data_IF_036320608706
#
_entry.id   IF_036320608706
#
_cell.length_a   1.000
_cell.length_b   1.000
_cell.length_c   1.000
_cell.angle_alpha   90.00
_cell.angle_beta   90.00
_cell.angle_gamma   90.00
#
_symmetry.space_group_name_H-M   'P 1'
#
loop_
_entity.id
_entity.type
_entity.pdbx_description
1 polymer ?
#
# COMPACT_ATOMS: atom_id res chain seq x y z
N UNK A 1 85.99 10.42 41.17
CA UNK A 1 87.00 10.37 40.38
C UNK A 1 86.29 9.82 39.01
N UNK A 2 86.02 10.32 38.03
CA UNK A 2 86.77 9.71 36.33
C UNK A 2 86.28 8.24 36.23
N UNK A 3 85.66 7.53 35.72
CA UNK A 3 85.31 8.12 34.20
C UNK A 3 84.76 7.47 33.21
N UNK A 4 83.94 8.24 32.59
CA UNK A 4 83.16 7.41 31.23
C UNK A 4 82.67 6.45 30.41
N UNK A 5 81.55 6.59 30.11
CA UNK A 5 80.88 5.71 29.14
C UNK A 5 80.11 6.90 28.33
N UNK A 6 81.18 6.59 26.97
CA UNK A 6 81.02 7.32 25.40
C UNK A 6 79.44 6.58 24.74
N UNK A 7 78.33 7.12 24.53
CA UNK A 7 78.36 7.81 23.02
C UNK A 7 76.94 7.76 22.53
N UNK A 8 76.59 9.51 22.60
CA UNK A 8 75.15 9.86 22.11
C UNK A 8 75.16 9.85 20.57
N UNK A 9 74.45 9.68 20.09
CA UNK A 9 73.97 9.86 18.27
C UNK A 9 72.80 10.15 18.08
N UNK A 10 72.19 11.65 18.31
CA UNK A 10 71.41 12.40 17.04
C UNK A 10 69.59 11.63 16.98
N UNK A 11 69.08 12.96 18.12
CA UNK A 11 68.68 13.93 17.82
C UNK A 11 68.14 14.05 16.19
N UNK A 12 66.76 14.26 16.17
CA UNK A 12 65.81 15.07 15.15
C UNK A 12 64.69 15.19 15.66
N UNK A 13 63.91 16.50 16.28
CA UNK A 13 62.92 17.08 16.80
C UNK A 13 61.82 17.22 15.46
N UNK A 14 60.52 16.91 15.46
CA UNK A 14 59.65 17.52 14.61
C UNK A 14 58.47 17.76 15.68
N UNK A 15 57.88 18.68 16.14
CA UNK A 15 56.61 18.40 16.32
C UNK A 15 55.22 18.74 15.39
N UNK A 16 53.91 18.13 15.41
CA UNK A 16 53.26 18.83 14.93
C UNK A 16 51.90 17.57 14.85
N UNK A 17 51.33 18.09 16.47
CA UNK A 17 49.95 18.53 16.71
C UNK A 17 48.88 17.62 16.27
N UNK A 18 47.81 16.38 17.38
CA UNK A 18 46.34 16.40 17.39
C UNK A 18 45.67 16.06 16.04
N UNK A 19 45.51 14.76 16.55
CA UNK A 19 44.09 14.27 16.32
C UNK A 19 43.39 13.01 17.18
N UNK A 20 42.61 13.10 17.49
CA UNK A 20 41.93 12.27 18.93
C UNK A 20 41.18 10.99 17.54
N UNK A 21 41.60 9.99 17.97
CA UNK A 21 40.41 9.08 17.43
C UNK A 21 40.90 8.07 18.68
N UNK A 22 39.54 7.90 19.76
CA UNK A 22 39.13 6.83 20.82
C UNK A 22 38.74 5.79 20.10
N UNK A 23 39.14 4.63 20.28
CA UNK A 23 38.13 3.70 19.49
C UNK A 23 37.14 3.71 20.95
N UNK A 24 35.68 3.64 20.09
CA UNK A 24 34.64 2.97 21.37
C UNK A 24 33.88 1.72 20.24
N UNK A 25 33.99 0.54 20.30
CA UNK A 25 33.01 -0.59 19.68
C UNK A 25 31.31 -0.33 20.11
N UNK A 26 30.93 0.24 18.98
CA UNK A 26 29.18 -0.22 19.79
C UNK A 26 28.72 -1.37 19.13
N UNK A 27 28.46 -1.65 20.69
CA UNK A 27 27.54 -2.93 20.24
C UNK A 27 26.27 -2.28 19.44
N UNK A 28 25.60 -2.98 18.45
CA UNK A 28 24.39 -2.66 17.72
C UNK A 28 23.23 -3.65 18.70
N UNK A 29 23.17 -1.92 19.41
CA UNK A 29 21.65 -2.78 20.47
C UNK A 29 20.79 -2.59 19.42
N UNK A 30 19.78 -3.49 18.78
CA UNK A 30 18.70 -3.42 18.27
C UNK A 30 17.22 -3.09 19.35
N UNK A 31 17.97 -2.02 19.94
CA UNK A 31 16.87 -1.20 20.44
C UNK A 31 15.40 -1.80 20.42
N UNK A 32 14.36 -2.89 20.99
CA UNK A 32 12.89 -2.76 20.42
C UNK A 32 12.47 -1.30 20.46
N UNK A 33 11.97 -0.62 19.73
CA UNK A 33 11.35 0.48 19.53
C UNK A 33 9.95 -0.12 20.35
N UNK A 34 9.72 0.70 21.64
CA UNK A 34 8.60 0.44 22.75
C UNK A 34 7.47 1.23 21.52
N UNK A 35 6.54 -0.25 21.60
CA UNK A 35 5.40 0.49 20.38
C UNK A 35 4.71 0.85 21.29
N UNK A 36 4.53 1.84 21.88
CA UNK A 36 3.85 2.67 22.73
C UNK A 36 2.87 3.62 21.83
N UNK A 37 1.59 3.36 21.82
CA UNK A 37 0.75 4.32 21.23
C UNK A 37 -0.70 4.06 21.85
N UNK A 38 -1.58 5.14 21.33
CA UNK A 38 -3.11 5.22 21.89
C UNK A 38 -4.10 3.85 21.56
N UNK A 39 -3.69 3.39 20.24
CA UNK A 39 -4.16 1.96 19.91
C UNK A 39 -3.08 0.98 20.19
N UNK A 40 -3.49 0.00 20.83
CA UNK A 40 -2.31 -1.13 21.74
C UNK A 40 -2.43 -2.17 20.72
N UNK A 41 -3.72 -2.74 20.20
CA UNK A 41 -4.24 -4.28 19.46
C UNK A 41 -5.61 -3.71 18.77
N UNK A 42 -5.33 -4.38 17.43
CA UNK A 42 -6.81 -4.19 16.59
C UNK A 42 -6.85 -5.59 15.87
N UNK A 43 -7.61 -6.21 15.66
CA UNK A 43 -8.14 -7.58 15.41
C UNK A 43 -9.29 -7.47 14.98
N UNK A 44 -9.69 -9.76 14.90
CA UNK A 44 -11.07 -10.16 15.06
C UNK A 44 -10.96 -10.78 15.32
N UNK A 45 -11.18 -11.26 17.31
CA UNK A 45 -11.02 -12.38 17.40
C UNK A 45 -12.76 -13.07 17.33
N UNK A 46 -11.93 -14.24 17.67
CA UNK A 46 -12.80 -15.96 17.29
C UNK A 46 -14.10 -15.75 18.39
N UNK A 47 -13.70 -15.48 19.68
CA UNK A 47 -14.83 -14.94 20.87
C UNK A 47 -15.87 -14.38 20.08
N UNK A 48 -15.74 -13.48 19.37
CA UNK A 48 -17.17 -12.56 18.84
C UNK A 48 -17.46 -13.09 17.48
N UNK A 49 -16.53 -13.73 16.49
CA UNK A 49 -16.58 -14.13 15.27
C UNK A 49 -16.81 -15.19 15.26
N UNK A 50 -17.69 -15.97 15.94
CA UNK A 50 -17.55 -17.24 16.10
C UNK A 50 -17.31 -18.73 14.73
N UNK A 51 -17.57 -17.67 13.80
CA UNK A 51 -17.25 -18.55 12.73
C UNK A 51 -15.56 -18.65 11.49
N UNK A 52 -14.84 -17.75 12.81
CA UNK A 52 -13.64 -17.88 12.34
C UNK A 52 -13.14 -19.24 13.01
N UNK A 53 -11.92 -19.69 12.23
CA UNK A 53 -11.11 -20.84 12.98
C UNK A 53 -9.92 -20.67 14.12
N UNK A 54 -10.00 -19.00 14.09
CA UNK A 54 -8.68 -18.66 14.86
C UNK A 54 -8.96 -16.92 14.74
N UNK A 55 -8.65 -16.49 16.06
CA UNK A 55 -8.13 -15.31 15.97
C UNK A 55 -7.43 -14.27 14.74
N UNK A 56 -7.91 -13.04 14.36
CA UNK A 56 -7.12 -12.34 12.78
C UNK A 56 -6.31 -11.38 13.77
N UNK A 57 -5.36 -11.14 13.57
CA UNK A 57 -4.48 -9.98 14.55
C UNK A 57 -3.73 -9.66 13.85
N UNK A 58 -4.56 -7.60 13.98
CA UNK A 58 -3.69 -6.94 12.72
C UNK A 58 -2.06 -6.57 13.36
N UNK A 59 -1.59 -5.64 12.43
CA UNK A 59 -0.06 -5.40 12.66
C UNK A 59 -0.62 -4.07 12.71
N UNK A 60 0.19 -2.91 14.05
CA UNK A 60 0.07 -1.80 14.20
C UNK A 60 1.88 -0.68 14.14
N UNK A 61 1.87 -0.16 13.14
CA UNK A 61 3.02 0.63 12.87
C UNK A 61 2.60 1.93 13.82
N UNK A 62 3.25 2.05 15.05
CA UNK A 62 2.60 3.24 15.53
C UNK A 62 3.10 4.68 15.05
N UNK A 63 4.35 4.96 14.22
CA UNK A 63 5.02 6.04 13.44
C UNK A 63 4.05 6.46 12.56
N UNK A 64 3.98 5.32 11.58
CA UNK A 64 3.05 5.69 10.27
C UNK A 64 1.61 5.81 10.94
N UNK A 65 1.43 5.25 11.98
CA UNK A 65 0.02 5.60 12.22
C UNK A 65 -1.22 4.72 11.34
N UNK A 66 -0.98 3.73 11.12
CA UNK A 66 -1.28 2.44 10.33
C UNK A 66 -1.49 0.66 10.97
N UNK A 67 -2.74 0.67 10.50
CA UNK A 67 -3.17 -0.46 10.94
C UNK A 67 -3.18 -1.59 10.37
N UNK A 68 -2.33 -2.53 9.87
CA UNK A 68 -2.56 -3.98 9.10
C UNK A 68 -3.26 -5.13 8.92
N UNK A 69 -4.40 -5.29 8.54
CA UNK A 69 -4.99 -6.43 8.83
C UNK A 69 -5.64 -7.17 7.34
N UNK A 70 -4.69 -8.00 7.32
CA UNK A 70 -4.72 -9.41 6.66
C UNK A 70 -6.33 -10.41 6.89
N UNK A 71 -7.31 -10.22 5.73
CA UNK A 71 -8.23 -11.11 5.99
C UNK A 71 -8.29 -11.82 4.47
N UNK A 72 -8.45 -13.51 5.16
CA UNK A 72 -8.73 -14.40 4.19
C UNK A 72 -10.24 -14.44 3.44
N UNK A 73 -9.90 -14.20 2.52
CA UNK A 73 -11.51 -14.59 1.90
C UNK A 73 -12.67 -15.24 2.25
N UNK A 74 -12.05 -16.54 2.88
CA UNK A 74 -12.79 -17.50 3.09
C UNK A 74 -13.52 -17.02 4.34
N UNK A 75 -12.98 -16.41 5.28
CA UNK A 75 -13.91 -15.51 6.00
C UNK A 75 -15.11 -15.07 5.93
N UNK A 76 -15.05 -14.51 4.84
CA UNK A 76 -16.11 -13.87 4.44
C UNK A 76 -17.30 -14.86 3.66
N UNK A 77 -16.98 -15.84 3.35
CA UNK A 77 -18.19 -16.84 2.92
C UNK A 77 -19.17 -16.96 4.05
N UNK A 78 -20.51 -16.28 3.94
CA UNK A 78 -21.75 -17.24 4.29
C UNK A 78 -22.08 -18.90 4.58
N UNK A 79 -22.47 -19.43 5.07
CA UNK A 79 -22.85 -20.95 4.66
C UNK A 79 -23.81 -21.33 3.56
N UNK A 80 -23.68 -22.37 3.30
CA UNK A 80 -24.19 -22.96 1.89
C UNK A 80 -26.24 -21.88 1.72
N UNK A 81 -26.26 -21.44 0.54
CA UNK A 81 -27.68 -20.89 0.81
C UNK A 81 -28.22 -19.97 1.36
N UNK A 82 -26.74 -18.71 1.85
CA UNK A 82 -27.44 -17.90 2.41
C UNK A 82 -26.69 -16.59 1.25
N UNK A 83 -27.30 -15.10 1.10
CA UNK A 83 -26.59 -14.52 -0.04
C UNK A 83 -25.79 -13.71 0.74
N UNK A 84 -24.67 -13.13 0.12
CA UNK A 84 -24.09 -11.97 0.90
C UNK A 84 -22.85 -12.14 1.75
N UNK A 85 -22.40 -11.22 2.04
CA UNK A 85 -20.63 -11.92 2.84
C UNK A 85 -20.75 -11.38 3.97
N UNK A 86 -20.01 -12.01 4.96
CA UNK A 86 -20.36 -11.88 6.63
C UNK A 86 -19.45 -10.27 6.37
N UNK A 87 -20.06 -9.97 7.91
CA UNK A 87 -19.11 -9.12 8.68
C UNK A 87 -18.56 -9.55 9.64
N UNK A 88 -17.49 -8.65 10.46
CA UNK A 88 -16.75 -8.72 11.03
C UNK A 88 -17.05 -7.87 12.34
N UNK A 89 -17.35 -8.23 13.79
CA UNK A 89 -17.28 -7.33 14.95
C UNK A 89 -15.97 -7.04 15.37
N UNK A 90 -15.36 -6.13 15.58
CA UNK A 90 -13.87 -5.76 15.17
C UNK A 90 -13.64 -5.95 17.63
N UNK A 91 -12.42 -6.29 17.60
CA UNK A 91 -11.86 -6.03 18.98
C UNK A 91 -10.31 -5.10 19.08
N UNK A 92 -10.24 -4.36 19.93
CA UNK A 92 -8.97 -3.62 20.32
C UNK A 92 -8.70 -3.51 21.79
N UNK A 93 -7.47 -2.94 22.29
CA UNK A 93 -7.24 -2.86 23.41
C UNK A 93 -7.08 -0.99 23.03
N UNK A 94 -6.87 -0.45 24.22
CA UNK A 94 -6.45 0.89 24.20
C UNK A 94 -5.20 1.57 25.12
N UNK A 95 -4.59 2.12 25.35
CA UNK A 95 -3.43 1.96 25.76
C UNK A 95 -3.91 2.81 27.27
N UNK A 96 -4.97 4.10 27.56
CA UNK A 96 -5.48 4.68 28.49
C UNK A 96 -6.92 3.97 28.69
N UNK A 97 -7.42 3.27 29.20
CA UNK A 97 -9.01 2.80 29.49
C UNK A 97 -9.81 2.99 29.69
N UNK A 98 -9.66 4.92 29.30
CA UNK A 98 -10.54 5.57 29.46
C UNK A 98 -11.16 6.36 28.27
N UNK A 99 -9.86 6.19 27.10
CA UNK A 99 -10.30 6.22 25.75
C UNK A 99 -11.41 5.53 25.36
N UNK A 100 -11.30 5.66 23.95
CA UNK A 100 -12.50 5.44 23.39
C UNK A 100 -12.21 5.55 22.37
N UNK A 101 -12.66 4.11 21.13
CA UNK A 101 -12.26 4.14 19.15
C UNK A 101 -13.39 4.75 18.49
N UNK A 102 -13.17 5.72 17.63
CA UNK A 102 -14.27 6.16 16.96
C UNK A 102 -14.12 6.04 15.45
N UNK A 103 -15.06 5.94 14.44
CA UNK A 103 -15.01 6.42 13.37
C UNK A 103 -16.27 6.73 12.62
N UNK A 104 -16.19 8.26 11.86
CA UNK A 104 -16.89 8.70 11.25
C UNK A 104 -17.68 9.28 12.55
N UNK A 105 -17.09 9.81 13.73
CA UNK A 105 -17.62 10.65 14.50
C UNK A 105 -18.57 9.42 15.71
N UNK A 106 -18.58 7.96 15.31
CA UNK A 106 -19.53 6.91 16.19
C UNK A 106 -18.30 6.47 16.94
N UNK A 107 -18.82 5.83 17.98
CA UNK A 107 -17.91 5.28 18.92
C UNK A 107 -18.09 3.54 18.26
N UNK A 108 -17.13 2.77 18.80
CA UNK A 108 -16.54 1.85 18.02
C UNK A 108 -16.60 0.60 19.44
N UNK A 109 -17.13 -0.73 19.65
CA UNK A 109 -17.09 -1.00 20.79
C UNK A 109 -16.70 -2.59 20.52
N UNK A 110 -15.93 -3.42 21.13
CA UNK A 110 -15.60 -4.29 20.92
C UNK A 110 -16.29 -5.62 20.90
N UNK A 111 -16.36 -6.59 20.01
CA UNK A 111 -17.32 -7.44 20.00
C UNK A 111 -18.92 -7.55 19.43
N UNK A 112 -19.47 -5.56 19.78
CA UNK A 112 -20.31 -5.13 19.26
C UNK A 112 -20.71 -4.73 18.03
N UNK A 113 -19.69 -3.88 17.87
CA UNK A 113 -19.73 -3.08 16.24
C UNK A 113 -19.05 -3.61 14.93
N UNK A 114 -19.95 -4.03 14.21
CA UNK A 114 -19.94 -4.92 12.96
C UNK A 114 -19.97 -4.00 11.53
N UNK A 115 -18.81 -4.43 11.08
CA UNK A 115 -18.99 -3.93 9.56
C UNK A 115 -17.63 -5.24 8.52
N UNK A 116 -17.88 -4.54 7.59
CA UNK A 116 -17.59 -5.69 6.28
C UNK A 116 -15.94 -5.27 6.05
N UNK A 117 -15.46 -4.53 6.49
CA UNK A 117 -13.92 -4.36 6.32
C UNK A 117 -13.41 -4.70 5.20
N UNK A 118 -14.21 -4.39 3.98
CA UNK A 118 -13.42 -4.63 2.70
C UNK A 118 -12.55 -3.40 2.15
N UNK A 119 -12.42 -2.52 2.83
CA UNK A 119 -11.78 -1.48 2.12
C UNK A 119 -11.26 -0.65 3.19
N UNK A 120 -9.89 0.59 3.02
CA UNK A 120 -9.43 0.80 4.29
C UNK A 120 -10.30 1.89 4.73
N UNK A 121 -9.93 2.43 6.08
CA UNK A 121 -10.90 3.15 7.07
C UNK A 121 -9.83 3.72 7.70
N UNK A 122 -10.74 4.88 8.22
CA UNK A 122 -9.97 6.06 9.40
C UNK A 122 -10.79 5.79 10.76
N UNK A 123 -10.18 5.41 11.83
CA UNK A 123 -10.03 5.59 12.98
C UNK A 123 -9.80 6.39 14.23
N UNK A 124 -9.97 7.07 15.16
CA UNK A 124 -9.49 7.79 15.61
C UNK A 124 -9.71 7.41 16.90
N UNK A 125 -8.58 7.14 17.83
CA UNK A 125 -8.59 6.81 19.74
C UNK A 125 -8.64 8.09 20.09
N UNK A 126 -9.71 8.79 20.92
CA UNK A 126 -10.08 9.58 21.67
C UNK A 126 -10.06 9.53 23.10
N UNK A 127 -9.29 10.51 23.81
CA UNK A 127 -9.33 10.40 25.34
C UNK A 127 -10.30 11.41 26.09
N UNK A 128 -10.15 11.39 27.42
CA UNK A 128 -11.43 12.19 27.97
C UNK A 128 -11.07 13.50 28.06
N UNK A 129 -9.68 14.30 27.86
CA UNK A 129 -9.35 15.68 27.58
C UNK A 129 -9.56 16.11 26.10
N UNK A 130 -10.00 15.13 25.04
CA UNK A 130 -10.49 15.53 24.04
C UNK A 130 -9.31 15.48 22.81
N UNK A 131 -8.00 14.74 23.20
CA UNK A 131 -6.97 14.58 22.21
C UNK A 131 -7.25 13.36 21.53
N UNK A 132 -7.30 13.64 19.99
CA UNK A 132 -7.71 12.38 19.23
C UNK A 132 -6.57 11.94 18.32
N UNK A 133 -5.78 10.96 18.23
CA UNK A 133 -4.63 10.43 17.33
C UNK A 133 -5.51 9.44 16.39
N UNK A 134 -5.48 10.08 14.63
CA UNK A 134 -6.16 9.15 13.62
C UNK A 134 -5.38 7.94 13.28
N UNK A 135 -5.72 7.03 12.97
CA UNK A 135 -5.04 5.46 12.63
C UNK A 135 -5.60 5.13 11.20
N UNK A 136 -5.37 4.87 10.12
CA UNK A 136 -5.14 4.58 8.77
C UNK A 136 -5.30 2.69 8.97
N UNK A 137 -6.47 2.01 9.23
CA UNK A 137 -6.84 0.74 8.83
C UNK A 137 -6.62 0.48 7.24
N UNK A 138 -5.71 -0.04 7.45
CA UNK A 138 -5.60 -0.50 5.92
C UNK A 138 -6.36 -2.08 6.12
N UNK A 139 -6.54 -2.68 4.94
CA UNK A 139 -7.50 -4.11 4.80
C UNK A 139 -6.88 -4.59 3.23
N UNK A 140 -6.02 -5.73 3.80
CA UNK A 140 -5.68 -6.85 2.60
C UNK A 140 -6.78 -7.99 2.73
N UNK A 141 -7.41 -8.47 1.63
CA UNK A 141 -8.04 -9.80 1.76
C UNK A 141 -6.79 -10.28 0.88
N UNK A 142 -7.11 -11.70 1.58
CA UNK A 142 -6.10 -12.49 1.42
C UNK A 142 -7.07 -13.61 0.60
N UNK A 143 -6.36 -14.25 -0.96
CA UNK A 143 -7.25 -15.02 -1.74
C UNK A 143 -6.68 -16.16 -1.79
N UNK A 144 -7.17 -17.05 -2.36
CA UNK A 144 -6.68 -18.65 -2.38
C UNK A 144 -5.84 -18.70 -3.38
N UNK A 145 -5.77 -17.32 -4.36
CA UNK A 145 -5.21 -17.75 -5.83
C UNK A 145 -4.64 -16.47 -5.42
N UNK A 146 -3.48 -16.18 -5.20
CA UNK A 146 -2.88 -14.85 -4.98
C UNK A 146 -2.91 -13.71 -5.62
N UNK A 147 -2.75 -12.47 -5.44
CA UNK A 147 -2.84 -11.62 -7.22
C UNK A 147 -2.12 -11.90 -7.83
N UNK A 148 -0.92 -11.99 -7.28
CA UNK A 148 0.26 -12.38 -8.82
C UNK A 148 0.79 -13.80 -8.32
N UNK A 149 1.22 -14.59 -9.32
CA UNK A 149 1.90 -15.88 -9.12
C UNK A 149 3.29 -15.62 -8.26
N UNK A 150 3.51 -16.19 -7.78
CA UNK A 150 4.74 -15.87 -6.44
C UNK A 150 6.21 -15.89 -7.59
N UNK A 151 6.00 -16.75 -8.71
CA UNK A 151 6.97 -17.22 -9.46
C UNK A 151 7.19 -15.30 -10.37
N UNK A 152 6.38 -14.67 -10.86
CA UNK A 152 6.44 -13.80 -11.85
C UNK A 152 6.58 -12.92 -10.82
N UNK A 153 6.41 -12.48 -9.66
CA UNK A 153 6.34 -11.23 -8.66
C UNK A 153 7.63 -10.15 -9.23
N UNK A 154 8.39 -10.85 -9.62
CA UNK A 154 9.69 -9.79 -9.83
C UNK A 154 9.42 -9.11 -11.40
N UNK A 155 8.97 -10.15 -12.29
CA UNK A 155 8.67 -10.00 -13.39
C UNK A 155 7.52 -8.16 -13.72
N UNK A 156 6.61 -8.86 -12.47
CA UNK A 156 5.52 -7.74 -12.96
C UNK A 156 5.92 -6.54 -12.02
N UNK A 157 6.41 -6.59 -11.36
CA UNK A 157 7.06 -4.82 -10.41
C UNK A 157 7.55 -4.50 -11.62
N UNK A 158 7.74 -4.73 -12.60
CA UNK A 158 8.41 -3.59 -13.59
C UNK A 158 7.23 -2.78 -14.66
N UNK A 159 6.08 -3.35 -14.53
CA UNK A 159 4.68 -2.74 -14.97
C UNK A 159 3.94 -1.93 -14.01
N UNK A 160 4.70 -1.72 -12.57
CA UNK A 160 3.72 -1.03 -11.49
C UNK A 160 4.41 0.42 -12.19
N UNK A 161 3.89 1.38 -11.83
CA UNK A 161 4.12 2.82 -11.81
C UNK A 161 2.84 3.35 -13.23
N UNK A 162 3.26 4.87 -13.50
CA UNK A 162 2.03 5.94 -14.09
C UNK A 162 2.33 5.44 -15.83
N UNK A 163 0.85 5.74 -16.63
CA UNK A 163 0.67 5.54 -17.76
C UNK A 163 -0.09 6.61 -18.17
N UNK A 164 -0.01 6.90 -19.36
CA UNK A 164 -1.21 8.00 -19.96
C UNK A 164 -0.66 9.74 -19.67
N UNK A 165 0.54 10.04 -18.86
CA UNK A 165 0.60 11.24 -18.68
C UNK A 165 2.27 11.13 -19.22
N UNK A 166 2.79 12.41 -19.57
CA UNK A 166 4.04 13.28 -19.79
C UNK A 166 4.27 14.17 -18.66
N UNK A 167 5.36 13.58 -17.75
CA UNK A 167 5.90 14.76 -16.99
C UNK A 167 6.54 15.59 -17.30
N UNK A 168 7.41 15.33 -18.61
CA UNK A 168 8.26 16.75 -18.79
C UNK A 168 7.36 17.82 -19.74
N UNK A 169 6.29 16.74 -19.99
CA UNK A 169 5.13 18.17 -21.08
C UNK A 169 4.24 18.76 -19.73
N UNK A 170 3.92 17.70 -18.68
CA UNK A 170 2.58 17.83 -17.85
C UNK A 170 1.68 17.71 -18.49
N UNK A 171 1.57 16.42 -19.64
CA UNK A 171 0.11 16.08 -20.36
C UNK A 171 -0.06 15.20 -20.41
N UNK A 172 -1.82 15.05 -20.42
CA UNK A 172 -1.89 13.81 -19.98
C UNK A 172 -2.16 13.27 -21.38
N UNK A 173 -2.03 11.97 -22.05
CA UNK A 173 -2.03 11.57 -23.32
C UNK A 173 -2.38 10.16 -23.33
N UNK A 174 -2.74 9.99 -22.73
CA UNK A 174 -3.94 8.20 -22.03
C UNK A 174 -5.30 8.99 -22.82
N UNK A 175 -5.84 8.58 -23.72
CA UNK A 175 -7.47 8.50 -24.26
C UNK A 175 -8.51 7.25 -23.62
N UNK A 176 -9.05 7.36 -23.55
CA UNK A 176 -10.44 6.60 -22.79
C UNK A 176 -11.50 6.94 -24.27
N UNK A 177 -11.90 5.67 -25.24
CA UNK A 177 -13.06 6.09 -26.21
C UNK A 177 -14.14 5.68 -25.37
N UNK A 178 -15.31 6.19 -25.22
CA UNK A 178 -16.61 5.74 -24.95
C UNK A 178 -17.47 6.09 -25.18
N UNK A 179 -18.54 6.09 -25.42
CA UNK A 179 -19.52 6.80 -26.12
C UNK A 179 -20.12 7.77 -27.08
N UNK A 180 -18.96 7.51 -27.83
CA UNK A 180 -18.93 7.83 -29.16
C UNK A 180 -17.37 9.48 -29.06
N UNK A 181 -16.88 9.72 -27.62
CA UNK A 181 -16.02 10.78 -27.12
C UNK A 181 -14.62 10.49 -26.95
N UNK A 182 -14.24 10.73 -26.74
CA UNK A 182 -12.90 11.10 -26.26
C UNK A 182 -12.55 11.57 -24.64
N UNK A 183 -12.20 10.66 -23.46
CA UNK A 183 -11.88 10.82 -22.33
C UNK A 183 -10.02 11.23 -22.39
N UNK A 184 -9.42 12.23 -21.36
CA UNK A 184 -8.69 11.83 -21.14
C UNK A 184 -8.70 10.83 -20.21
N UNK A 185 -7.31 10.24 -19.68
CA UNK A 185 -6.89 9.16 -18.95
C UNK A 185 -5.79 9.06 -18.66
N UNK A 186 -5.31 8.30 -17.39
CA UNK A 186 -4.56 8.22 -16.89
C UNK A 186 -4.64 6.94 -15.92
N UNK A 187 -3.45 6.08 -16.07
CA UNK A 187 -3.52 4.69 -15.00
C UNK A 187 -2.46 4.84 -14.06
N UNK A 188 -2.34 4.51 -12.82
CA UNK A 188 -1.82 4.32 -12.16
C UNK A 188 -1.61 2.81 -11.88
N UNK A 189 -0.29 1.92 -11.60
CA UNK A 189 -0.37 0.68 -10.98
C UNK A 189 0.46 0.25 -10.12
N UNK A 190 0.11 -0.61 -8.99
CA UNK A 190 1.36 -0.82 -8.39
C UNK A 190 0.93 -2.94 -7.79
N UNK A 191 1.53 -2.96 -6.98
CA UNK A 191 1.09 -4.51 -6.34
C UNK A 191 -0.20 -4.49 -5.97
N UNK A 192 -0.67 -3.55 -5.00
CA UNK A 192 -1.99 -3.29 -4.54
C UNK A 192 -2.83 -2.69 -4.83
N UNK A 193 -2.94 -1.87 -5.96
CA UNK A 193 -3.50 -0.62 -5.94
C UNK A 193 -3.60 -0.56 -7.69
N UNK A 194 -4.36 -0.70 -8.28
CA UNK A 194 -4.74 -0.12 -9.57
C UNK A 194 -5.61 0.72 -9.59
N UNK A 195 -5.26 2.14 -10.60
CA UNK A 195 -6.32 2.88 -10.65
C UNK A 195 -6.44 4.00 -12.11
N UNK A 196 -7.36 3.92 -12.58
CA UNK A 196 -7.88 4.09 -13.76
C UNK A 196 -8.41 5.75 -13.39
N UNK A 197 -8.31 6.59 -13.67
CA UNK A 197 -8.40 8.51 -13.69
C UNK A 197 -9.46 8.55 -15.22
N UNK A 198 -10.43 8.58 -15.36
CA UNK A 198 -10.75 9.32 -16.53
C UNK A 198 -12.23 10.16 -16.36
N UNK A 199 -13.63 9.98 -17.04
CA UNK A 199 -14.41 10.80 -16.44
C UNK A 199 -15.02 10.42 -15.18
N UNK A 200 -14.77 9.13 -14.80
CA UNK A 200 -14.71 9.03 -13.75
C UNK A 200 -13.27 8.17 -12.74
N UNK A 201 -12.75 8.65 -11.85
CA UNK A 201 -11.83 7.86 -11.35
C UNK A 201 -12.02 6.82 -10.58
N UNK A 202 -11.24 5.70 -10.42
CA UNK A 202 -11.99 4.36 -10.16
C UNK A 202 -10.54 3.71 -9.20
N UNK A 203 -10.52 3.56 -7.93
CA UNK A 203 -9.56 2.92 -7.26
C UNK A 203 -9.94 1.57 -7.12
N UNK A 204 -8.87 0.37 -7.43
CA UNK A 204 -9.04 -1.35 -7.41
C UNK A 204 -7.93 -1.53 -6.40
N UNK A 205 -8.38 -2.64 -5.44
CA UNK A 205 -7.38 -3.15 -4.25
C UNK A 205 -7.70 -5.26 -4.67
N UNK A 206 -8.91 -5.19 -5.41
CA UNK A 206 -9.15 -6.23 -5.93
C UNK A 206 -8.64 -6.74 -7.20
N UNK A 207 -7.21 -7.40 -7.39
CA UNK A 207 -6.67 -7.67 -8.59
C UNK A 207 -6.19 -8.90 -8.78
N UNK A 208 -6.19 -9.27 -9.98
CA UNK A 208 -5.27 -10.42 -10.27
C UNK A 208 -4.33 -10.21 -11.73
N UNK A 209 -3.06 -10.66 -11.83
CA UNK A 209 -2.48 -10.86 -13.00
C UNK A 209 -2.20 -11.91 -13.64
N UNK A 210 -2.21 -12.05 -14.93
CA UNK A 210 -2.05 -13.73 -15.52
C UNK A 210 -0.87 -13.15 -16.86
N UNK A 211 -0.08 -14.08 -16.38
CA UNK A 211 0.48 -14.05 -17.61
C UNK A 211 0.28 -14.73 -19.05
N UNK A 212 0.28 -13.99 -19.96
CA UNK A 212 -0.17 -14.54 -21.42
C UNK A 212 0.84 -14.70 -21.90
N UNK A 213 2.28 -13.99 -22.09
CA UNK A 213 3.51 -14.40 -22.74
C UNK A 213 4.61 -13.85 -22.23
N UNK A 214 6.01 -14.08 -22.29
CA UNK A 214 6.89 -13.62 -21.67
C UNK A 214 7.22 -12.16 -21.86
N UNK A 215 6.53 -11.70 -23.24
CA UNK A 215 6.27 -9.74 -22.87
C UNK A 215 5.02 -9.40 -23.01
N UNK A 216 4.08 -10.05 -22.50
CA UNK A 216 2.64 -9.70 -22.26
C UNK A 216 2.19 -10.00 -21.02
N UNK A 217 0.99 -9.43 -20.18
CA UNK A 217 0.81 -9.58 -19.05
C UNK A 217 -0.70 -8.86 -19.23
N UNK A 218 -1.88 -9.39 -18.00
CA UNK A 218 -2.64 -8.77 -18.07
C UNK A 218 -2.97 -8.33 -16.75
N UNK A 219 -3.75 -7.24 -16.29
CA UNK A 219 -4.32 -7.04 -14.99
C UNK A 219 -5.57 -7.21 -15.03
N UNK A 220 -6.67 -7.89 -14.37
CA UNK A 220 -7.66 -8.05 -14.04
C UNK A 220 -7.97 -7.28 -12.57
N UNK A 221 -9.03 -5.92 -12.75
CA UNK A 221 -9.56 -5.56 -11.62
C UNK A 221 -10.97 -5.79 -11.36
N UNK A 222 -11.20 -6.44 -10.06
CA UNK A 222 -12.73 -6.71 -9.96
C UNK A 222 -13.70 -5.98 -8.70
N UNK A 223 -14.76 -6.01 -8.79
CA UNK A 223 -15.66 -5.12 -8.12
C UNK A 223 -14.66 -5.51 -5.92
N UNK A 224 -14.81 -4.20 -5.43
CA UNK A 224 -14.73 -5.18 -3.44
C UNK A 224 -15.36 -5.82 -3.03
N UNK A 225 -16.46 -6.13 -3.81
CA UNK A 225 -17.38 -6.87 -3.31
C UNK A 225 -17.53 -8.12 -4.23
N UNK A 226 -16.89 -8.27 -5.26
CA UNK A 226 -16.69 -9.60 -6.15
C UNK A 226 -15.29 -10.26 -5.96
N UNK A 227 -15.90 -10.68 -4.70
CA UNK A 227 -14.39 -12.25 -4.12
C UNK A 227 -14.49 -13.30 -4.71
N UNK A 228 -15.15 -13.43 -5.71
CA UNK A 228 -14.97 -14.65 -6.36
C UNK A 228 -14.24 -14.19 -7.74
N UNK A 229 -14.29 -12.82 -8.14
CA UNK A 229 -13.60 -12.23 -9.22
C UNK A 229 -13.92 -12.44 -10.82
N UNK A 230 -14.94 -12.47 -10.57
CA UNK A 230 -15.82 -13.33 -11.85
C UNK A 230 -16.03 -12.50 -12.84
N UNK A 231 -16.26 -11.03 -13.24
CA UNK A 231 -16.51 -10.00 -13.68
C UNK A 231 -15.81 -8.74 -13.81
N UNK A 232 -14.78 -8.67 -14.31
CA UNK A 232 -13.61 -7.76 -14.52
C UNK A 232 -14.09 -6.45 -14.56
N UNK A 233 -13.64 -4.97 -13.80
CA UNK A 233 -14.40 -3.94 -13.66
C UNK A 233 -13.48 -3.53 -14.89
N UNK A 234 -11.95 -3.36 -14.80
CA UNK A 234 -11.02 -3.22 -15.99
C UNK A 234 -10.04 -3.87 -16.14
N UNK A 235 -9.78 -4.50 -17.20
CA UNK A 235 -8.51 -5.07 -17.73
C UNK A 235 -7.55 -4.69 -18.75
N UNK A 236 -6.67 -4.48 -18.00
CA UNK A 236 -5.13 -3.53 -18.60
C UNK A 236 -4.28 -4.94 -18.96
N UNK A 237 -3.67 -4.46 -20.30
CA UNK A 237 -2.94 -5.15 -20.74
C UNK A 237 -1.59 -4.70 -21.05
N UNK A 238 -0.14 -5.83 -20.78
CA UNK A 238 0.93 -4.39 -20.79
C UNK A 238 1.73 -5.22 -21.19
N UNK A 239 2.67 -4.47 -22.36
CA UNK A 239 3.31 -5.35 -23.29
C UNK A 239 5.07 -4.60 -23.03
N UNK A 240 6.06 -5.62 -23.07
CA UNK A 240 7.27 -5.13 -23.46
C UNK A 240 7.65 -5.02 -24.93
N UNK A 241 7.68 -3.96 -25.29
CA UNK A 241 7.89 -3.94 -26.66
C UNK A 241 9.66 -4.56 -27.03
N UNK A 242 9.82 -4.04 -28.55
CA UNK A 242 11.00 -4.87 -28.63
C UNK A 242 12.66 -3.92 -28.32
N UNK A 243 12.27 -2.84 -27.95
CA UNK A 243 13.28 -1.79 -27.34
C UNK A 243 13.19 -1.59 -25.56
N UNK A 244 12.24 -2.51 -25.20
CA UNK A 244 12.18 -2.80 -23.26
C UNK A 244 11.18 -1.70 -23.42
N UNK A 245 10.44 -1.15 -23.76
CA UNK A 245 9.74 0.08 -23.63
C UNK A 245 8.06 -0.62 -23.58
N UNK A 246 7.59 -0.61 -22.15
CA UNK A 246 7.12 -0.93 -21.30
C UNK A 246 5.49 0.50 -22.16
N UNK A 247 4.57 -0.78 -22.36
CA UNK A 247 2.97 -0.13 -22.71
C UNK A 247 2.02 -0.51 -21.39
N UNK A 248 0.87 0.08 -21.55
CA UNK A 248 -0.37 -0.47 -20.77
C UNK A 248 -1.82 -0.05 -22.01
N UNK A 249 -2.49 -0.78 -22.16
CA UNK A 249 -3.84 -0.37 -22.81
C UNK A 249 -4.81 -0.84 -21.77
N UNK A 250 -5.42 -0.21 -21.55
CA UNK A 250 -6.51 -0.25 -20.33
C UNK A 250 -7.76 -0.35 -21.28
N UNK A 251 -9.19 -1.40 -20.51
CA UNK A 251 -10.50 -1.56 -21.24
C UNK A 251 -11.61 -1.62 -19.70
N UNK A 252 -12.31 -0.43 -19.83
CA UNK A 252 -13.17 0.02 -18.98
C UNK A 252 -14.57 -1.14 -19.14
N UNK A 253 -14.15 -2.36 -18.58
CA UNK A 253 -15.14 -3.45 -18.52
C UNK A 253 -16.97 -3.10 -18.58
N UNK A 254 -16.59 -1.95 -17.25
CA UNK A 254 -17.79 -1.65 -16.96
C UNK A 254 -18.40 -0.87 -16.82
N UNK A 255 -17.96 -0.30 -18.21
CA UNK A 255 -18.38 1.13 -19.46
C UNK A 255 -18.90 0.36 -20.52
N UNK A 256 -19.47 -1.03 -20.73
CA UNK A 256 -19.55 -1.77 -21.69
C UNK A 256 -18.46 -1.66 -23.00
N UNK A 257 -17.37 -2.55 -22.75
CA UNK A 257 -15.72 -2.77 -22.87
C UNK A 257 -15.12 -1.36 -23.69
N UNK A 258 -15.19 -0.45 -22.88
CA UNK A 258 -14.40 1.08 -23.41
C UNK A 258 -13.34 0.59 -23.85
N UNK A 259 -12.65 0.56 -24.83
CA UNK A 259 -11.19 0.96 -24.93
C UNK A 259 -10.35 1.96 -24.57
N UNK A 260 -8.82 1.88 -24.03
CA UNK A 260 -8.03 3.09 -24.22
C UNK A 260 -7.12 3.04 -25.04
N UNK A 261 -6.46 3.69 -25.00
CA UNK A 261 -5.23 3.95 -26.49
C UNK A 261 -4.08 2.82 -25.50
N UNK A 262 -3.14 2.34 -26.42
CA UNK A 262 -1.78 2.53 -25.78
C UNK A 262 -1.21 3.41 -25.34
N UNK A 263 -0.90 3.41 -23.99
CA UNK A 263 -0.09 4.38 -23.21
C UNK A 263 1.19 3.98 -23.22
N UNK A 264 2.40 4.70 -23.24
CA UNK A 264 4.02 3.81 -22.65
C UNK A 264 3.93 4.61 -21.07
N UNK A 265 4.69 3.42 -20.64
CA UNK A 265 4.75 3.92 -18.96
C UNK A 265 6.09 5.13 -18.77
N UNK A 266 5.60 6.13 -17.98
CA UNK A 266 5.98 7.23 -17.83
C UNK A 266 7.42 7.09 -16.73
N UNK A 267 8.66 7.38 -17.61
CA UNK A 267 9.84 7.69 -17.02
C UNK A 267 10.46 8.28 -15.98
N UNK A 268 9.26 9.01 -15.04
CA UNK A 268 9.64 9.22 -13.68
C UNK A 268 8.90 8.70 -12.89
N UNK A 269 9.51 8.51 -11.22
CA UNK A 269 9.11 7.80 -9.93
C UNK A 269 7.67 8.44 -9.79
N UNK A 270 7.23 8.85 -10.37
CA UNK A 270 5.95 9.54 -9.70
C UNK A 270 4.68 8.45 -9.85
N UNK A 271 4.64 8.45 -8.11
CA UNK A 271 3.40 7.11 -7.60
C UNK A 271 2.70 8.19 -7.43
N UNK A 272 1.36 8.45 -7.84
CA UNK A 272 0.20 9.06 -7.23
C UNK A 272 0.12 9.34 -6.09
N UNK A 273 -0.21 9.76 -4.94
CA UNK A 273 -0.32 10.29 -3.61
C UNK A 273 -1.75 10.28 -3.35
N UNK A 274 -1.97 10.11 -2.54
CA UNK A 274 -3.18 10.23 -2.11
C UNK A 274 -3.89 11.20 -1.33
N UNK A 275 -3.16 12.13 -1.52
CA UNK A 275 -3.16 13.69 -1.03
C UNK A 275 -3.19 14.93 -2.66
N UNK A 276 -3.01 14.26 -3.45
CA UNK A 276 -3.66 14.59 -4.82
C UNK A 276 -5.07 14.59 -4.75
N UNK A 277 -6.10 13.76 -3.98
CA UNK A 277 -7.32 12.98 -3.64
C UNK A 277 -8.26 14.70 -3.26
N UNK A 278 -8.05 15.94 -3.49
CA UNK A 278 -9.17 16.76 -3.58
C UNK A 278 -9.69 16.35 -5.35
N UNK A 279 -9.39 15.47 -5.70
CA UNK A 279 -9.94 15.03 -6.93
C UNK A 279 -9.23 16.37 -8.16
N UNK A 280 -8.52 15.35 -9.16
CA UNK A 280 -7.91 15.84 -9.76
C UNK A 280 -8.86 17.43 -10.89
N UNK A 281 -9.06 18.17 -10.91
CA UNK A 281 -9.29 19.64 -11.60
C UNK A 281 -8.83 18.77 -12.36
N UNK A 282 -9.98 18.48 -13.90
CA UNK A 282 -9.52 18.60 -14.78
C UNK A 282 -8.92 19.75 -15.35
N UNK A 283 -7.77 19.05 -16.21
CA UNK A 283 -6.36 19.57 -16.33
C UNK A 283 -6.88 21.26 -17.08
N UNK A 284 -6.53 22.32 -16.71
CA UNK A 284 -7.24 23.36 -17.18
C UNK A 284 -5.86 23.34 -18.25
N UNK A 285 -6.37 23.35 -19.52
CA UNK A 285 -5.15 23.62 -20.51
C UNK A 285 -5.30 25.96 -20.24
N UNK A 286 -3.69 25.71 -20.48
CA UNK A 286 -3.37 26.95 -20.35
C UNK A 286 -3.21 26.90 -22.06
#
# INVERSE_FOLDING_TARGET
MTNKQTNMKRLFMFMCSLFLCAVLAGCKNNADEENTGPLMSFGFEKSFNDFLSTDIIATIDQSAKTVTVTVPVAAYKKPAGQKGNRKFKLSFTLQDPKAKLYKDGKEQISGETEDLFIKDKEYSVKTEDGSATTYTLHIKIEYETPSIDPADVETVKQFFGTYGYNAGEKKVTGILYFDSNEYPTVVVCNEEKFISYSLMSSLYTNMRWDKVSETEWTCKTYHKKDFKRETPSVTATFKIGANGKITCKQVVNAMGDAPGNEMPKENGSYVWAADDGHGFKKPVVQ
#
